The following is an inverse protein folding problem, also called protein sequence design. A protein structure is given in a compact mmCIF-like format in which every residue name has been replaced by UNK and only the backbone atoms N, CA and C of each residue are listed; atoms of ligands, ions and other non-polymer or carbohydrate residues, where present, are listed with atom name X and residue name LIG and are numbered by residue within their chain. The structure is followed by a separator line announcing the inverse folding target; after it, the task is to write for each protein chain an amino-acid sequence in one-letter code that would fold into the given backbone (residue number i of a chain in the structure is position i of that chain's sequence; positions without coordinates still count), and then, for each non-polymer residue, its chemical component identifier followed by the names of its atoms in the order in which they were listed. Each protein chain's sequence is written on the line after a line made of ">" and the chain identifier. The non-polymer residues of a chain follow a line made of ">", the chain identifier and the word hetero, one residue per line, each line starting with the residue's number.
data_IF_600549796317
#
_entry.id   IF_600549796317
#
_cell.length_a   1.000
_cell.length_b   1.000
_cell.length_c   1.000
_cell.angle_alpha   90.00
_cell.angle_beta   90.00
_cell.angle_gamma   90.00
#
_symmetry.space_group_name_H-M   'P 1'
#
loop_
_entity.id
_entity.type
_entity.pdbx_description
1 polymer ?
#
# COMPACT_ATOMS: atom_id res chain seq x y z
N UNK A 1 -67.79 65.15 4.03
CA UNK A 1 -66.49 64.53 3.43
C UNK A 1 -65.97 63.28 4.37
N UNK A 2 -65.69 62.31 3.92
CA UNK A 2 -64.72 61.08 3.06
C UNK A 2 -64.00 61.01 4.27
N UNK A 3 -63.56 59.72 4.61
CA UNK A 3 -64.36 58.56 4.46
C UNK A 3 -63.35 57.38 5.70
N UNK A 4 -63.79 56.52 5.85
CA UNK A 4 -62.77 55.68 6.75
C UNK A 4 -63.28 53.96 5.98
N UNK A 5 -62.18 53.61 6.13
CA UNK A 5 -61.81 52.18 5.97
C UNK A 5 -62.40 51.23 7.03
N UNK A 6 -62.80 49.88 5.84
CA UNK A 6 -63.03 48.90 7.25
C UNK A 6 -62.06 47.92 6.58
N UNK A 7 -61.63 46.90 7.88
CA UNK A 7 -60.63 46.41 7.81
C UNK A 7 -61.65 44.41 8.31
N UNK A 8 -61.46 43.84 7.48
CA UNK A 8 -61.75 42.47 7.46
C UNK A 8 -61.60 41.23 8.42
N UNK A 9 -62.01 40.67 9.42
CA UNK A 9 -61.81 39.40 9.85
C UNK A 9 -62.61 38.42 9.47
N UNK A 10 -62.12 37.01 9.27
CA UNK A 10 -63.19 36.13 9.25
C UNK A 10 -62.46 35.03 9.88
N UNK A 11 -63.24 34.38 10.46
CA UNK A 11 -63.05 33.33 11.73
C UNK A 11 -63.12 31.95 10.60
N UNK A 12 -62.41 30.98 10.35
CA UNK A 12 -62.60 29.71 10.20
C UNK A 12 -62.38 28.54 10.86
N UNK A 13 -63.66 28.13 10.86
CA UNK A 13 -64.49 27.03 12.16
C UNK A 13 -63.59 25.70 11.61
N UNK A 14 -63.02 24.64 11.99
CA UNK A 14 -62.25 23.30 11.39
C UNK A 14 -63.70 22.19 11.65
N UNK A 15 -63.48 21.65 10.24
CA UNK A 15 -64.10 20.05 10.91
C UNK A 15 -63.37 18.93 9.78
N UNK A 16 -63.12 18.00 11.08
CA UNK A 16 -62.44 17.05 10.45
C UNK A 16 -62.60 15.97 9.98
N UNK A 17 -62.59 15.57 8.73
CA UNK A 17 -62.91 14.75 7.38
C UNK A 17 -61.98 13.64 7.68
N UNK A 18 -61.84 12.50 8.28
CA UNK A 18 -61.33 11.19 8.22
C UNK A 18 -60.95 10.53 6.87
N UNK A 19 -60.20 10.26 6.34
CA UNK A 19 -59.65 9.88 4.97
C UNK A 19 -59.16 8.47 5.38
N UNK A 20 -59.47 6.84 4.68
CA UNK A 20 -58.46 5.72 5.14
C UNK A 20 -57.81 5.38 4.21
N UNK A 21 -56.58 5.35 5.13
CA UNK A 21 -55.28 5.30 3.99
C UNK A 21 -55.29 3.42 3.83
N UNK A 22 -55.28 3.54 2.36
CA UNK A 22 -54.70 2.20 1.62
C UNK A 22 -53.43 1.79 1.40
N UNK A 23 -52.88 1.14 1.75
CA UNK A 23 -51.16 1.22 1.79
C UNK A 23 -51.14 -0.07 0.59
N UNK A 24 -50.70 0.53 -0.57
CA UNK A 24 -50.17 -0.27 -1.58
C UNK A 24 -49.10 -0.96 -0.96
N UNK A 25 -48.81 -2.38 -0.96
CA UNK A 25 -47.46 -2.92 -1.10
C UNK A 25 -46.51 -2.66 -1.82
N UNK A 26 -45.91 -2.15 -2.00
CA UNK A 26 -44.55 -1.95 -2.65
C UNK A 26 -43.22 -2.59 -2.42
N UNK A 27 -43.32 -4.09 -3.14
CA UNK A 27 -42.05 -4.58 -2.87
C UNK A 27 -41.15 -3.69 -3.33
N UNK A 28 -40.19 -3.13 -2.92
CA UNK A 28 -38.86 -2.30 -3.13
C UNK A 28 -37.78 -3.70 -3.88
N UNK A 29 -37.86 -3.86 -4.95
CA UNK A 29 -37.11 -4.80 -5.44
C UNK A 29 -35.48 -4.44 -4.80
N UNK A 30 -34.86 -5.49 -4.10
CA UNK A 30 -33.47 -5.36 -3.84
C UNK A 30 -32.72 -5.11 -4.39
N UNK A 31 -31.72 -4.18 -4.06
CA UNK A 31 -30.57 -3.88 -5.25
C UNK A 31 -29.77 -4.70 -5.66
N UNK A 32 -29.36 -5.15 -7.12
CA UNK A 32 -28.66 -6.54 -7.53
C UNK A 32 -27.13 -6.40 -6.20
N UNK A 33 -26.74 -7.78 -6.08
CA UNK A 33 -25.68 -7.80 -5.20
C UNK A 33 -24.41 -6.70 -5.74
N UNK A 34 -24.16 -6.38 -5.10
CA UNK A 34 -23.11 -5.77 -5.46
C UNK A 34 -21.87 -6.87 -5.43
N UNK A 35 -21.19 -7.00 -7.12
CA UNK A 35 -20.12 -8.63 -6.61
C UNK A 35 -19.61 -8.75 -6.05
N UNK A 36 -19.50 -9.54 -5.11
CA UNK A 36 -18.65 -10.27 -3.40
C UNK A 36 -17.31 -9.60 -4.04
N UNK A 37 -16.84 -8.22 -3.70
CA UNK A 37 -15.39 -7.51 -3.37
C UNK A 37 -14.55 -8.73 -3.14
N UNK A 38 -13.21 -9.31 -3.42
CA UNK A 38 -12.64 -9.77 -2.67
C UNK A 38 -11.79 -9.54 -1.72
N UNK A 39 -12.17 -9.99 -0.17
CA UNK A 39 -11.81 -9.97 0.59
C UNK A 39 -12.44 -8.60 1.78
N UNK A 40 -12.37 -8.58 2.95
CA UNK A 40 -13.22 -7.57 3.66
C UNK A 40 -12.32 -7.01 4.64
N UNK A 41 -13.07 -5.51 5.46
CA UNK A 41 -12.27 -5.32 6.70
C UNK A 41 -13.28 -5.17 7.63
N UNK A 42 -12.98 -5.51 8.79
CA UNK A 42 -14.11 -5.15 10.01
C UNK A 42 -13.20 -4.27 10.97
N UNK A 43 -13.62 -2.97 11.21
CA UNK A 43 -13.15 -1.93 12.07
C UNK A 43 -13.94 -2.06 13.32
N UNK A 44 -13.29 -2.09 14.49
CA UNK A 44 -13.66 -2.41 15.52
C UNK A 44 -13.19 -1.40 16.94
N UNK A 45 -13.82 -0.70 17.67
CA UNK A 45 -13.74 0.65 18.08
C UNK A 45 -12.94 0.28 19.43
N UNK A 46 -11.53 0.73 19.76
CA UNK A 46 -11.20 -0.06 21.47
C UNK A 46 -11.86 1.11 22.58
N UNK A 47 -12.14 0.41 23.43
CA UNK A 47 -12.38 0.95 24.84
C UNK A 47 -11.52 0.87 26.13
N UNK A 48 -11.79 1.88 27.01
CA UNK A 48 -11.29 2.22 28.06
C UNK A 48 -11.19 0.64 28.71
N UNK A 49 -10.03 -0.22 29.21
CA UNK A 49 -10.28 -1.31 29.41
C UNK A 49 -9.79 -1.45 30.90
N UNK A 50 -10.94 -1.37 32.27
CA UNK A 50 -10.76 -1.16 33.48
C UNK A 50 -9.84 -2.35 33.51
N UNK A 51 -8.73 -2.20 34.56
CA UNK A 51 -8.19 -2.68 35.86
C UNK A 51 -9.05 -2.35 36.82
N UNK A 52 -9.91 -3.84 36.98
CA UNK A 52 -10.30 -3.80 38.51
C UNK A 52 -10.89 -2.53 39.31
N UNK A 53 -12.44 -2.29 38.99
CA UNK A 53 -13.21 -0.89 39.77
C UNK A 53 -12.72 -0.45 41.01
N UNK A 54 -11.73 0.50 40.94
CA UNK A 54 -11.26 1.52 42.38
C UNK A 54 -9.79 2.62 41.61
N UNK A 55 -10.10 2.71 40.50
CA UNK A 55 -9.35 3.95 39.86
C UNK A 55 -9.48 5.11 39.62
N UNK A 56 -9.74 6.33 39.46
CA UNK A 56 -9.78 7.57 39.16
C UNK A 56 -8.62 8.16 38.68
N UNK A 57 -7.94 7.70 37.65
CA UNK A 57 -6.73 7.73 36.92
C UNK A 57 -6.78 8.16 35.32
N UNK A 58 -5.95 8.48 35.05
CA UNK A 58 -6.06 8.66 33.30
C UNK A 58 -5.95 7.07 33.00
N UNK A 59 -7.19 6.89 31.40
CA UNK A 59 -7.18 5.72 31.03
C UNK A 59 -5.35 5.56 30.74
N UNK A 60 -4.84 3.95 31.03
CA UNK A 60 -3.54 3.49 30.75
C UNK A 60 -3.69 2.54 29.68
N UNK A 61 -5.05 2.16 29.56
CA UNK A 61 -5.01 0.76 28.91
C UNK A 61 -6.41 0.91 27.92
N UNK A 62 -6.63 1.10 26.80
CA UNK A 62 -7.53 0.42 25.88
C UNK A 62 -7.10 -0.76 25.29
N UNK A 63 -8.65 -1.40 24.66
CA UNK A 63 -8.51 -2.69 24.20
C UNK A 63 -10.12 -3.49 23.60
N UNK A 64 -9.51 -4.83 23.44
CA UNK A 64 -11.09 -5.65 23.37
C UNK A 64 -10.57 -6.85 23.87
N UNK A 65 -11.54 -7.27 25.01
CA UNK A 65 -11.44 -9.08 25.35
C UNK A 65 -11.42 -9.75 24.24
N UNK A 66 -11.40 -11.08 24.62
CA UNK A 66 -11.66 -12.09 23.92
C UNK A 66 -12.64 -12.17 22.96
N UNK A 67 -13.19 -12.18 21.55
CA UNK A 67 -14.22 -11.94 21.27
C UNK A 67 -14.08 -12.70 19.53
N UNK A 68 -15.54 -13.10 19.99
CA UNK A 68 -15.23 -13.88 18.03
C UNK A 68 -15.86 -12.90 17.56
N UNK A 69 -15.65 -13.10 15.67
CA UNK A 69 -15.03 -12.48 14.81
C UNK A 69 -15.50 -12.94 13.33
N UNK A 70 -15.95 -12.68 12.42
CA UNK A 70 -16.01 -12.98 11.12
C UNK A 70 -14.44 -13.31 11.20
N UNK A 71 -14.03 -14.31 10.01
CA UNK A 71 -12.68 -14.51 9.63
C UNK A 71 -11.75 -13.49 8.85
N UNK A 72 -10.38 -13.58 9.77
CA UNK A 72 -9.23 -12.34 8.96
C UNK A 72 -7.92 -13.29 9.39
N UNK A 73 -7.11 -12.99 8.48
CA UNK A 73 -5.67 -13.44 8.28
C UNK A 73 -4.66 -11.92 8.55
N UNK A 74 -5.19 -11.01 8.80
CA UNK A 74 -4.14 -9.59 8.77
C UNK A 74 -5.21 -8.62 9.78
N UNK A 75 -4.23 -8.07 10.63
CA UNK A 75 -4.65 -7.42 11.46
C UNK A 75 -4.06 -5.64 11.59
N UNK A 76 -4.61 -4.61 12.10
CA UNK A 76 -3.04 -3.50 12.76
C UNK A 76 -4.80 -2.84 13.38
N UNK A 77 -3.83 -1.74 13.98
CA UNK A 77 -4.73 -0.55 14.78
C UNK A 77 -4.50 0.74 14.52
N UNK A 78 -5.42 1.27 14.21
CA UNK A 78 -5.52 2.53 13.68
C UNK A 78 -6.36 3.75 14.23
N UNK A 79 -6.09 5.30 14.20
CA UNK A 79 -6.45 6.02 14.96
C UNK A 79 -6.56 7.09 14.16
N UNK A 80 -7.13 8.31 14.74
CA UNK A 80 -8.12 8.96 13.66
C UNK A 80 -7.26 10.40 12.69
N UNK A 81 -6.50 11.15 13.88
CA UNK A 81 -5.16 11.99 13.30
C UNK A 81 -4.03 11.23 12.90
N UNK A 82 -3.42 11.52 11.81
CA UNK A 82 -2.55 10.75 11.06
C UNK A 82 -1.12 11.61 11.83
N UNK A 83 -1.20 12.20 12.09
CA UNK A 83 0.14 13.03 12.86
C UNK A 83 0.15 12.81 14.11
N UNK A 84 -0.76 12.42 15.29
CA UNK A 84 -0.59 11.72 16.18
C UNK A 84 0.14 10.41 16.43
N UNK A 85 1.06 10.35 17.08
CA UNK A 85 1.92 9.18 17.48
C UNK A 85 1.65 8.22 18.30
N UNK A 86 1.51 7.46 18.44
CA UNK A 86 1.02 6.27 19.37
C UNK A 86 2.51 5.55 20.20
N UNK A 87 2.49 6.54 21.16
CA UNK A 87 3.46 6.13 22.63
C UNK A 87 3.05 4.97 23.79
N UNK A 88 3.14 4.24 22.60
CA UNK A 88 2.71 2.81 23.78
C UNK A 88 3.08 1.24 22.70
N UNK A 89 2.55 0.55 23.49
CA UNK A 89 3.01 -0.68 23.08
C UNK A 89 1.20 -1.96 22.84
N UNK A 90 1.22 -1.75 21.52
CA UNK A 90 0.23 -2.61 21.02
C UNK A 90 0.33 -4.41 20.74
N UNK A 91 -0.55 -4.99 21.50
CA UNK A 91 -0.22 -6.34 21.70
C UNK A 91 -1.56 -7.07 21.54
N UNK A 92 -1.59 -8.26 20.48
CA UNK A 92 -2.81 -8.68 20.73
C UNK A 92 -2.54 -10.82 20.75
N UNK A 93 -4.08 -11.01 20.12
CA UNK A 93 -3.36 -12.52 20.68
C UNK A 93 -4.89 -13.14 19.50
N UNK A 94 -4.64 -14.12 18.96
CA UNK A 94 -5.55 -14.72 17.73
C UNK A 94 -6.44 -16.02 18.16
N UNK A 95 -7.47 -16.17 17.75
CA UNK A 95 -7.91 -17.56 18.20
C UNK A 95 -7.75 -18.56 16.52
N UNK A 96 -6.56 -19.06 16.23
CA UNK A 96 -7.02 -19.41 14.37
C UNK A 96 -8.82 -20.61 14.37
N UNK A 97 -9.03 -20.22 13.06
CA UNK A 97 -10.46 -20.92 12.35
C UNK A 97 -10.08 -22.65 12.81
N UNK A 98 -10.92 -22.82 13.54
CA UNK A 98 -11.71 -24.03 13.98
C UNK A 98 -10.69 -25.05 15.05
N UNK A 99 -9.91 -24.35 15.29
CA UNK A 99 -8.88 -24.79 16.67
C UNK A 99 -9.19 -24.68 17.50
N UNK A 100 -10.09 -23.74 17.95
CA UNK A 100 -10.35 -23.51 19.53
C UNK A 100 -9.26 -22.71 20.38
N UNK A 101 -8.15 -22.78 19.80
CA UNK A 101 -6.68 -22.64 20.35
C UNK A 101 -6.49 -21.21 20.63
N UNK A 102 -5.87 -20.23 21.51
CA UNK A 102 -5.41 -18.87 21.46
C UNK A 102 -4.27 -18.78 21.22
N UNK A 103 -3.30 -18.00 20.90
CA UNK A 103 -1.92 -17.67 20.45
C UNK A 103 -1.62 -17.13 22.34
N UNK A 104 -0.50 -17.15 22.36
CA UNK A 104 0.15 -15.80 23.14
C UNK A 104 0.40 -14.80 22.40
N UNK A 105 0.36 -13.85 23.51
CA UNK A 105 0.40 -12.16 23.23
C UNK A 105 1.41 -11.53 22.25
N UNK A 106 1.45 -11.49 20.48
CA UNK A 106 2.32 -10.89 19.67
C UNK A 106 2.17 -9.44 20.00
N UNK A 107 3.40 -8.68 19.47
CA UNK A 107 3.32 -7.19 19.91
C UNK A 107 3.21 -7.10 18.37
N UNK A 108 2.74 -5.57 18.18
CA UNK A 108 2.77 -5.12 17.11
C UNK A 108 3.28 -3.86 16.94
N UNK A 109 4.24 -3.67 15.44
CA UNK A 109 4.93 -2.24 15.72
C UNK A 109 4.38 -1.04 15.66
N UNK A 110 4.25 -0.32 16.49
CA UNK A 110 3.63 1.31 16.70
C UNK A 110 4.30 1.88 15.86
N UNK A 111 5.83 1.92 15.71
CA UNK A 111 6.13 3.31 14.69
C UNK A 111 6.03 3.10 13.32
N UNK A 112 5.02 3.47 12.51
CA UNK A 112 4.65 3.19 11.29
C UNK A 112 4.67 4.90 10.61
N UNK A 113 4.58 5.80 11.72
CA UNK A 113 4.27 7.43 11.34
C UNK A 113 5.82 7.49 10.09
N UNK A 114 6.78 6.67 9.99
CA UNK A 114 7.56 6.46 9.40
C UNK A 114 7.46 6.53 8.05
N UNK A 115 6.45 5.95 7.67
CA UNK A 115 5.83 5.41 6.59
C UNK A 115 4.63 6.47 5.81
N UNK A 116 3.94 6.23 5.05
CA UNK A 116 3.10 7.40 4.42
C UNK A 116 3.53 8.17 3.72
N UNK A 117 2.21 8.98 2.90
CA UNK A 117 2.53 10.69 1.93
C UNK A 117 3.01 11.58 2.75
N UNK A 118 3.89 12.66 2.26
CA UNK A 118 4.64 13.34 2.63
C UNK A 118 3.67 14.48 2.86
N UNK A 119 4.28 15.50 4.05
CA UNK A 119 3.18 16.24 4.40
C UNK A 119 2.74 17.40 3.48
N UNK A 120 2.74 17.86 2.75
CA UNK A 120 2.65 18.59 1.84
C UNK A 120 2.28 18.41 0.70
N UNK A 121 2.27 16.72 0.46
CA UNK A 121 1.50 16.29 -0.83
C UNK A 121 -0.09 16.18 -0.68
N UNK A 122 -0.92 15.90 -1.79
CA UNK A 122 -2.11 16.05 -1.88
C UNK A 122 -2.41 14.47 -1.54
N UNK A 123 -1.87 13.34 -1.96
CA UNK A 123 -2.16 12.22 -0.78
C UNK A 123 -2.48 12.27 0.73
N UNK A 124 -1.51 13.43 1.64
CA UNK A 124 -1.89 13.78 2.92
C UNK A 124 -3.05 15.02 3.30
N UNK A 125 -2.86 15.74 2.31
CA UNK A 125 -4.07 16.66 2.66
C UNK A 125 -5.30 16.80 2.12
N UNK A 126 -5.61 14.81 1.86
CA UNK A 126 -6.81 14.58 1.22
C UNK A 126 -7.80 14.68 2.87
N UNK A 127 -7.50 14.65 3.95
CA UNK A 127 -8.24 14.42 5.02
C UNK A 127 -8.67 13.12 5.02
N UNK A 128 -8.33 12.12 4.72
CA UNK A 128 -8.55 10.46 4.75
C UNK A 128 -7.87 9.71 5.83
N UNK A 129 -6.40 10.62 5.34
CA UNK A 129 -5.56 9.75 6.03
C UNK A 129 -5.52 9.78 7.42
N UNK A 130 -5.36 8.50 7.60
CA UNK A 130 -5.46 7.66 10.01
C UNK A 130 -3.90 7.57 9.96
N UNK A 131 -3.77 7.82 11.30
CA UNK A 131 -2.65 7.24 11.95
C UNK A 131 -2.70 5.34 11.97
N UNK A 132 -1.66 4.86 11.89
CA UNK A 132 -2.10 3.43 11.68
C UNK A 132 -0.49 2.52 12.22
N UNK A 133 -0.78 1.62 13.40
CA UNK A 133 0.32 0.59 13.30
C UNK A 133 0.75 -0.36 11.64
N UNK A 134 1.84 -1.02 12.02
CA UNK A 134 2.62 -1.76 11.40
C UNK A 134 1.24 -2.88 10.70
N UNK A 135 1.11 -3.92 9.62
CA UNK A 135 0.30 -4.57 9.49
C UNK A 135 0.89 -5.75 9.94
N UNK A 136 0.26 -7.10 11.02
CA UNK A 136 0.54 -7.97 11.52
C UNK A 136 -0.14 -9.01 10.58
N UNK A 137 0.50 -10.04 10.12
CA UNK A 137 -0.27 -11.59 9.71
C UNK A 137 -0.28 -12.33 10.58
N UNK A 138 -1.62 -13.03 10.88
CA UNK A 138 -1.88 -13.84 11.95
C UNK A 138 -2.27 -15.10 11.38
N UNK A 139 -2.62 -15.53 10.14
CA UNK A 139 -2.84 -16.51 9.03
C UNK A 139 -4.56 -16.60 9.89
N UNK A 140 -5.23 -17.37 8.76
CA UNK A 140 -6.81 -17.39 8.73
C UNK A 140 -6.64 -17.64 10.78
N UNK A 141 -8.00 -16.59 11.25
CA UNK A 141 -8.53 -16.45 12.67
C UNK A 141 -9.66 -16.27 12.73
N UNK A 142 -10.35 -16.52 13.63
CA UNK A 142 -11.78 -16.57 14.03
C UNK A 142 -12.16 -15.59 15.56
N UNK A 143 -11.01 -15.31 16.13
CA UNK A 143 -11.07 -14.68 17.29
C UNK A 143 -10.13 -14.02 17.56
N UNK A 144 -9.96 -12.65 18.19
CA UNK A 144 -9.11 -11.86 18.32
C UNK A 144 -9.29 -10.97 19.57
N UNK A 145 -8.40 -10.56 20.44
CA UNK A 145 -8.23 -10.01 21.64
C UNK A 145 -7.07 -8.67 21.44
N UNK A 146 -7.12 -7.87 21.91
CA UNK A 146 -5.83 -6.40 21.82
C UNK A 146 -6.27 -5.97 23.04
N UNK A 147 -4.88 -5.57 23.66
CA UNK A 147 -4.47 -4.15 24.48
C UNK A 147 -3.95 -3.59 23.80
N UNK A 148 -3.85 -1.97 24.29
CA UNK A 148 -2.83 -0.77 23.73
C UNK A 148 -2.30 -0.38 25.02
N UNK A 149 -1.30 -0.15 25.51
CA UNK A 149 -0.82 0.44 27.12
C UNK A 149 0.14 1.63 26.58
N UNK A 150 -0.22 2.71 27.40
CA UNK A 150 0.76 3.78 27.41
C UNK A 150 1.74 4.14 28.08
N UNK A 151 3.06 4.18 27.40
CA UNK A 151 4.52 3.78 27.82
C UNK A 151 4.45 5.37 28.43
N UNK A 152 5.07 5.23 29.91
CA UNK A 152 5.06 6.47 30.64
C UNK A 152 6.01 7.61 30.60
N UNK A 153 5.49 8.00 29.25
CA UNK A 153 5.75 9.10 28.81
C UNK A 153 4.91 10.75 29.11
N UNK A 154 6.05 11.57 29.01
CA UNK A 154 5.10 12.94 28.68
C UNK A 154 4.62 13.81 27.92
N UNK A 155 3.35 13.77 27.34
CA UNK A 155 1.95 13.43 28.19
C UNK A 155 1.75 12.00 27.91
N UNK A 156 1.56 11.16 28.86
CA UNK A 156 0.98 9.82 28.40
C UNK A 156 -0.43 10.13 28.19
N UNK A 157 -0.64 9.50 26.80
CA UNK A 157 -1.70 10.13 25.91
C UNK A 157 -1.61 9.00 24.41
N UNK A 158 -2.85 8.12 24.77
CA UNK A 158 -3.67 7.04 23.34
C UNK A 158 -3.70 8.32 22.34
N UNK A 159 -3.66 8.08 21.19
CA UNK A 159 -4.68 9.10 20.29
C UNK A 159 -6.01 8.76 20.35
N UNK A 160 -6.79 9.67 19.50
CA UNK A 160 -8.34 9.17 19.45
C UNK A 160 -8.52 8.33 18.85
N UNK A 161 -9.76 7.91 18.31
CA UNK A 161 -10.47 6.66 18.16
C UNK A 161 -9.64 6.03 17.59
N UNK A 162 -9.20 5.20 18.25
CA UNK A 162 -8.03 3.97 18.08
C UNK A 162 -9.09 2.86 17.70
N UNK A 163 -8.92 1.76 16.89
CA UNK A 163 -10.04 1.01 16.15
C UNK A 163 -9.11 -0.18 15.99
N UNK A 164 -9.37 -1.35 15.89
CA UNK A 164 -8.72 -2.61 15.71
C UNK A 164 -9.42 -2.53 13.98
N UNK A 165 -8.61 -2.87 13.31
CA UNK A 165 -8.43 -3.50 11.95
C UNK A 165 -8.41 -4.72 11.86
N UNK A 166 -9.49 -5.56 11.47
CA UNK A 166 -9.13 -6.82 10.65
C UNK A 166 -9.34 -7.23 9.40
N UNK A 167 -8.37 -7.84 8.87
CA UNK A 167 -8.43 -7.86 7.32
C UNK A 167 -8.51 -9.19 7.12
N UNK A 168 -9.99 -9.65 6.03
CA UNK A 168 -9.50 -10.46 5.27
C UNK A 168 -9.17 -10.19 3.75
N UNK A 169 -8.15 -10.73 3.45
CA UNK A 169 -7.32 -10.25 2.10
C UNK A 169 -8.26 -10.93 0.92
N UNK A 170 -9.23 -11.93 0.89
CA UNK A 170 -10.32 -12.35 0.14
C UNK A 170 -9.39 -13.64 -0.84
N UNK A 171 -9.76 -14.20 -0.95
CA UNK A 171 -9.16 -15.65 -1.96
C UNK A 171 -9.01 -14.49 -3.72
N UNK A 172 -7.86 -15.05 -3.80
CA UNK A 172 -7.74 -15.26 -5.71
C UNK A 172 -8.67 -15.51 -6.32
N UNK A 173 -9.27 -14.84 -7.32
CA UNK A 173 -10.12 -15.44 -8.23
C UNK A 173 -9.86 -16.55 -9.12
N UNK A 174 -10.11 -17.52 -9.24
CA UNK A 174 -10.04 -18.35 -9.70
C UNK A 174 -9.90 -18.00 -11.73
N UNK A 175 -8.49 -18.35 -12.28
CA UNK A 175 -8.53 -17.92 -13.56
C UNK A 175 -9.67 -18.05 -14.58
N UNK A 176 -10.39 -17.29 -15.01
CA UNK A 176 -11.45 -17.34 -16.18
C UNK A 176 -10.71 -18.20 -17.10
N UNK A 177 -11.14 -19.38 -17.22
CA UNK A 177 -10.83 -19.55 -19.03
C UNK A 177 -11.76 -19.37 -19.52
N UNK A 178 -11.63 -18.79 -20.87
CA UNK A 178 -12.46 -18.13 -21.53
C UNK A 178 -13.24 -19.50 -22.60
N UNK A 179 -14.58 -19.28 -22.32
CA UNK A 179 -15.59 -19.59 -23.03
C UNK A 179 -14.82 -19.40 -24.52
N UNK A 180 -14.96 -20.93 -25.57
CA UNK A 180 -14.88 -20.75 -26.46
C UNK A 180 -15.43 -19.22 -27.26
N UNK A 181 -14.74 -18.87 -27.68
CA UNK A 181 -15.36 -17.67 -28.94
C UNK A 181 -15.79 -18.45 -30.21
N UNK A 182 -17.12 -18.08 -30.48
CA UNK A 182 -17.56 -18.32 -31.93
C UNK A 182 -16.75 -17.78 -32.45
N UNK A 183 -16.44 -17.50 -34.10
CA UNK A 183 -16.13 -17.25 -34.95
C UNK A 183 -16.84 -16.10 -35.47
N UNK A 184 -16.22 -14.97 -34.85
CA UNK A 184 -16.36 -13.23 -35.47
C UNK A 184 -16.30 -13.30 -37.10
N UNK A 185 -17.25 -12.96 -37.68
CA UNK A 185 -17.07 -12.24 -39.23
C UNK A 185 -15.93 -11.33 -39.61
N UNK A 186 -15.09 -11.74 -40.96
CA UNK A 186 -13.46 -10.90 -41.09
C UNK A 186 -14.55 -9.42 -41.85
N UNK A 187 -14.20 -8.08 -40.90
CA UNK A 187 -14.49 -6.86 -42.05
C UNK A 187 -13.43 -6.22 -42.19
N UNK A 188 -13.20 -6.12 -43.32
CA UNK A 188 -12.08 -5.78 -44.40
C UNK A 188 -11.74 -4.33 -44.06
N UNK A 189 -10.56 -4.27 -43.94
CA UNK A 189 -9.14 -3.28 -44.25
C UNK A 189 -9.53 -2.29 -45.40
N UNK A 190 -9.47 -0.78 -44.83
CA UNK A 190 -9.21 0.27 -45.65
C UNK A 190 -8.17 0.92 -45.58
N UNK A 191 -7.00 1.33 -45.99
CA UNK A 191 -5.52 1.86 -46.10
C UNK A 191 -5.94 2.71 -47.00
N UNK A 192 -5.36 3.99 -46.22
CA UNK A 192 -5.06 5.06 -46.89
C UNK A 192 -3.58 6.27 -46.13
N UNK A 193 -2.98 6.71 -46.97
CA UNK A 193 -1.64 6.80 -46.59
C UNK A 193 -0.82 7.84 -46.33
N UNK A 194 0.47 7.71 -46.17
CA UNK A 194 1.42 8.14 -45.27
C UNK A 194 2.49 9.38 -46.54
N UNK A 195 2.42 10.43 -45.86
CA UNK A 195 3.77 11.87 -46.47
C UNK A 195 4.51 12.54 -45.22
N UNK A 196 5.91 12.49 -45.36
CA UNK A 196 6.25 12.71 -44.18
C UNK A 196 7.14 14.14 -44.35
N UNK A 197 7.51 14.74 -43.25
CA UNK A 197 8.82 15.93 -43.21
C UNK A 197 9.01 16.07 -42.05
N UNK A 198 10.03 16.36 -41.64
CA UNK A 198 10.59 15.99 -40.14
C UNK A 198 10.98 17.65 -39.12
N UNK A 199 10.81 17.42 -37.73
CA UNK A 199 12.07 18.70 -37.39
C UNK A 199 12.66 17.89 -36.21
N UNK A 200 13.53 18.46 -35.80
CA UNK A 200 14.91 18.18 -34.94
C UNK A 200 14.60 17.82 -33.31
N UNK A 201 15.68 17.44 -32.64
CA UNK A 201 15.82 16.76 -31.49
C UNK A 201 14.15 16.85 -30.44
N UNK A 202 13.76 15.99 -29.99
CA UNK A 202 12.93 16.01 -28.60
C UNK A 202 13.72 15.17 -27.80
N UNK A 203 14.05 15.43 -26.25
CA UNK A 203 14.23 14.51 -25.40
C UNK A 203 12.75 14.11 -24.70
N UNK A 204 13.19 12.61 -24.30
CA UNK A 204 11.97 12.02 -23.88
C UNK A 204 11.30 11.25 -25.02
N UNK A 205 12.01 9.84 -24.88
CA UNK A 205 10.94 9.18 -25.88
C UNK A 205 10.18 8.32 -24.59
N UNK A 206 9.03 7.56 -25.05
CA UNK A 206 8.36 6.61 -24.06
C UNK A 206 8.93 5.34 -24.29
N UNK A 207 9.14 4.72 -23.45
CA UNK A 207 8.87 3.25 -23.14
C UNK A 207 7.64 2.76 -23.89
N UNK A 208 7.54 1.73 -24.52
CA UNK A 208 6.69 0.88 -25.50
C UNK A 208 5.86 0.68 -24.11
N UNK A 209 4.87 1.33 -23.89
CA UNK A 209 3.82 0.99 -23.16
C UNK A 209 3.27 -0.33 -23.47
N UNK A 210 3.85 -1.36 -22.53
CA UNK A 210 2.60 -2.30 -22.15
C UNK A 210 1.91 -2.00 -20.70
N UNK A 211 0.85 -1.93 -20.56
CA UNK A 211 -0.13 -1.69 -19.27
C UNK A 211 -0.05 -0.38 -19.46
N UNK A 212 -1.47 0.53 -20.22
CA UNK A 212 -2.08 1.51 -19.67
C UNK A 212 -3.86 0.95 -19.42
N UNK A 213 -4.02 -0.18 -19.41
CA UNK A 213 -4.92 -0.78 -18.80
C UNK A 213 -5.22 -2.22 -18.28
N UNK A 214 -5.04 -1.71 -17.02
CA UNK A 214 -5.25 -2.75 -15.84
C UNK A 214 -6.00 -4.56 -15.94
N UNK A 215 -6.98 -4.34 -17.15
CA UNK A 215 -8.18 -5.57 -17.39
C UNK A 215 -6.51 -6.19 -18.26
N UNK A 216 -5.78 -5.49 -19.25
CA UNK A 216 -5.14 -6.61 -20.60
C UNK A 216 -3.70 -6.52 -19.69
N UNK A 217 -3.31 -6.57 -18.38
CA UNK A 217 -1.99 -7.10 -17.83
C UNK A 217 -2.10 -8.31 -18.10
N UNK A 218 -0.73 -8.92 -18.12
CA UNK A 218 -0.25 -10.20 -18.31
C UNK A 218 -0.34 -10.28 -16.13
N UNK A 219 -0.68 -11.31 -16.03
CA UNK A 219 -0.35 -12.01 -14.64
C UNK A 219 1.15 -11.99 -14.12
N UNK A 220 2.14 -12.19 -14.69
CA UNK A 220 3.89 -11.66 -14.97
C UNK A 220 3.92 -11.66 -15.78
N UNK A 221 5.09 -10.86 -15.72
CA UNK A 221 6.37 -10.23 -16.46
C UNK A 221 7.28 -11.07 -16.57
N UNK A 222 7.67 -11.78 -17.43
CA UNK A 222 8.31 -12.93 -17.64
C UNK A 222 9.75 -12.44 -17.15
N UNK A 223 11.08 -12.99 -16.86
CA UNK A 223 12.10 -12.31 -16.54
C UNK A 223 12.81 -12.08 -18.37
N UNK A 224 13.64 -10.89 -18.14
CA UNK A 224 14.25 -10.68 -19.69
C UNK A 224 15.77 -10.79 -19.51
N UNK A 225 16.18 -11.11 -20.72
CA UNK A 225 17.57 -11.28 -20.93
C UNK A 225 18.41 -9.49 -20.82
N UNK A 226 19.81 -9.96 -20.87
CA UNK A 226 20.32 -8.42 -20.85
C UNK A 226 19.96 -8.07 -22.19
N UNK A 227 20.01 -9.21 -23.32
CA UNK A 227 20.17 -8.29 -24.55
C UNK A 227 18.12 -7.62 -24.52
N UNK A 228 17.45 -8.48 -23.68
CA UNK A 228 15.73 -8.02 -24.63
C UNK A 228 16.01 -6.61 -23.62
N UNK A 229 16.29 -6.88 -22.12
CA UNK A 229 16.45 -5.42 -21.52
C UNK A 229 16.83 -4.23 -21.84
N UNK A 230 17.71 -4.24 -22.50
CA UNK A 230 18.49 -3.25 -23.56
C UNK A 230 17.76 -2.41 -24.59
N UNK A 231 16.93 -3.85 -25.30
CA UNK A 231 16.21 -3.28 -26.28
C UNK A 231 14.64 -2.82 -26.12
N UNK A 232 14.24 -3.18 -24.71
CA UNK A 232 12.86 -2.66 -24.58
C UNK A 232 13.17 -1.69 -23.29
N UNK A 233 14.42 -0.99 -23.12
CA UNK A 233 14.72 0.24 -22.53
C UNK A 233 14.64 1.27 -23.38
N UNK A 234 14.70 0.90 -24.75
CA UNK A 234 15.23 1.67 -25.99
C UNK A 234 16.64 2.41 -25.80
N UNK A 235 17.43 1.81 -25.23
CA UNK A 235 18.85 2.06 -25.55
C UNK A 235 19.55 1.72 -26.77
N UNK A 236 19.69 2.61 -27.50
CA UNK A 236 20.31 2.45 -28.32
C UNK A 236 22.60 2.34 -28.25
N UNK A 237 22.56 1.30 -29.05
CA UNK A 237 23.83 1.09 -28.98
C UNK A 237 24.77 2.13 -28.91
N UNK A 238 25.37 3.28 -28.16
CA UNK A 238 26.00 3.90 -28.41
C UNK A 238 27.43 3.08 -28.64
N UNK A 239 28.20 3.28 -29.46
CA UNK A 239 29.28 2.73 -29.95
C UNK A 239 30.49 3.11 -28.89
N UNK A 240 30.56 1.69 -27.78
CA UNK A 240 32.05 2.11 -27.00
C UNK A 240 31.38 2.36 -25.58
N UNK A 241 29.95 2.59 -25.26
CA UNK A 241 29.57 2.78 -23.96
C UNK A 241 28.57 1.49 -23.71
N UNK A 242 28.73 0.99 -22.76
CA UNK A 242 28.18 -0.16 -22.18
C UNK A 242 26.76 0.68 -21.42
N UNK A 243 25.24 -0.13 -21.61
CA UNK A 243 24.30 0.54 -20.52
C UNK A 243 24.31 -0.11 -19.73
N UNK A 244 24.98 0.65 -18.45
CA UNK A 244 24.65 -0.21 -17.03
C UNK A 244 22.98 -0.95 -16.13
N UNK A 245 22.52 -1.42 -16.99
CA UNK A 245 21.78 -1.59 -16.95
C UNK A 245 21.49 -3.34 -16.26
N UNK A 246 20.54 -3.96 -15.08
CA UNK A 246 20.70 -5.61 -15.25
C UNK A 246 19.93 -5.92 -15.89
N UNK A 247 19.56 -7.16 -16.46
CA UNK A 247 18.60 -7.79 -16.49
C UNK A 247 16.91 -7.71 -15.86
N UNK A 248 16.26 -7.49 -16.77
CA UNK A 248 14.45 -7.05 -15.66
C UNK A 248 14.73 -8.97 -15.17
N UNK A 249 13.83 -8.82 -14.05
CA UNK A 249 13.84 -10.17 -13.05
C UNK A 249 11.81 -10.13 -13.49
N UNK A 250 12.01 -11.44 -13.02
CA UNK A 250 10.30 -11.84 -13.05
C UNK A 250 9.59 -10.72 -12.57
N UNK A 251 8.48 -10.03 -12.41
CA UNK A 251 7.52 -9.51 -11.79
C UNK A 251 6.35 -9.62 -11.50
N UNK A 252 5.62 -10.02 -10.63
CA UNK A 252 4.13 -10.61 -10.54
C UNK A 252 3.51 -9.20 -10.53
N UNK A 253 2.46 -9.34 -11.80
CA UNK A 253 1.37 -8.06 -11.41
C UNK A 253 0.80 -7.94 -10.58
N UNK A 254 0.07 -6.59 -10.72
CA UNK A 254 -0.65 -6.30 -9.99
C UNK A 254 -2.35 -7.28 -9.90
N UNK A 255 -2.26 -7.59 -11.11
CA UNK A 255 -3.13 -8.67 -11.60
C UNK A 255 -3.12 -10.32 -10.86
N UNK A 256 -1.81 -10.51 -11.41
CA UNK A 256 -1.20 -11.69 -10.88
C UNK A 256 -0.74 -11.81 -9.45
N UNK A 257 -0.65 -11.21 -8.43
CA UNK A 257 -1.27 -11.08 -7.15
C UNK A 257 -2.64 -11.28 -6.60
N UNK A 258 -3.48 -10.71 -7.70
CA UNK A 258 -4.91 -10.49 -7.48
C UNK A 258 -5.42 -8.92 -6.24
N UNK A 259 -4.50 -8.17 -7.39
CA UNK A 259 -4.91 -6.41 -6.63
C UNK A 259 -6.73 -6.30 -7.07
N UNK A 260 -7.24 -5.75 -6.19
CA UNK A 260 -8.62 -5.59 -6.19
C UNK A 260 -8.24 -3.46 -6.71
N UNK A 261 -8.05 -3.49 -8.22
CA UNK A 261 -7.89 -2.24 -8.73
C UNK A 261 -9.08 -0.68 -7.94
N UNK A 262 -10.17 -1.61 -7.98
CA UNK A 262 -11.56 -0.77 -6.88
C UNK A 262 -11.09 -0.04 -5.86
N UNK A 263 -10.24 -0.39 -4.78
CA UNK A 263 -9.51 0.12 -3.49
C UNK A 263 -8.90 1.60 -4.07
N UNK A 264 -7.69 1.44 -5.05
CA UNK A 264 -7.02 2.78 -5.02
C UNK A 264 -7.58 3.99 -6.23
N UNK A 265 -7.19 4.82 -5.77
CA UNK A 265 -7.18 5.75 -6.52
C UNK A 265 -6.98 5.67 -7.92
N UNK A 266 -7.56 6.27 -8.94
CA UNK A 266 -7.39 5.83 -10.31
C UNK A 266 -6.31 6.31 -10.93
N UNK A 267 -5.35 7.98 -10.04
CA UNK A 267 -4.44 8.38 -11.54
C UNK A 267 -3.38 8.15 -10.66
N UNK A 268 -2.44 8.05 -11.07
CA UNK A 268 -0.69 7.96 -10.84
C UNK A 268 -0.17 9.30 -10.65
N UNK A 269 0.75 9.66 -9.82
CA UNK A 269 1.69 10.60 -9.84
C UNK A 269 3.02 9.88 -9.85
N UNK A 270 3.90 10.79 -10.79
CA UNK A 270 5.06 10.80 -11.34
C UNK A 270 6.14 11.65 -10.80
N UNK A 271 7.08 11.19 -10.30
CA UNK A 271 8.52 11.90 -9.90
C UNK A 271 9.30 12.06 -11.22
N UNK A 272 10.27 13.31 -11.36
CA UNK A 272 11.18 12.71 -12.85
C UNK A 272 12.23 12.05 -12.78
N UNK A 273 12.52 11.19 -11.68
CA UNK A 273 13.55 10.15 -12.26
C UNK A 273 13.18 8.67 -10.89
N UNK A 274 14.02 8.02 -10.78
CA UNK A 274 14.57 6.91 -9.58
C UNK A 274 15.88 7.03 -9.24
N UNK A 275 16.70 7.62 -8.45
CA UNK A 275 17.84 8.25 -7.63
C UNK A 275 18.43 7.08 -6.29
N UNK A 276 17.11 6.50 -5.99
CA UNK A 276 17.57 5.78 -4.59
C UNK A 276 16.55 4.76 -4.59
N UNK A 277 16.87 3.54 -3.55
CA UNK A 277 15.63 2.59 -3.08
C UNK A 277 15.94 2.09 -1.54
N UNK A 278 14.81 2.67 -1.44
CA UNK A 278 14.85 2.40 -0.24
C UNK A 278 14.13 1.31 0.22
N UNK A 279 15.06 -0.04 1.07
CA UNK A 279 14.49 -1.25 1.61
C UNK A 279 14.24 -1.17 3.08
N UNK A 280 12.59 -1.68 3.15
CA UNK A 280 11.74 -2.02 3.68
C UNK A 280 11.75 -3.66 4.23
N UNK A 281 11.37 -3.72 5.40
CA UNK A 281 10.48 -5.15 5.45
C UNK A 281 8.91 -4.25 6.09
N UNK A 282 8.32 -5.64 6.19
CA UNK A 282 6.92 -5.36 6.43
C UNK A 282 6.47 -5.19 7.45
N UNK A 283 7.28 -6.10 8.81
CA UNK A 283 6.78 -5.88 9.86
C UNK A 283 6.06 -7.01 10.39
N UNK A 284 5.36 -7.68 9.09
CA UNK A 284 3.88 -8.56 9.74
C UNK A 284 4.44 -10.14 9.95
N UNK A 285 5.78 -10.18 10.05
CA UNK A 285 6.14 -11.67 10.92
C UNK A 285 6.39 -12.39 9.35
N UNK A 286 7.18 -13.78 10.10
CA UNK A 286 7.47 -14.51 8.70
C UNK A 286 6.76 -16.04 8.69
N UNK A 287 5.44 -16.29 9.52
CA UNK A 287 5.24 -17.29 9.43
C UNK A 287 4.04 -17.31 8.42
N UNK A 288 3.94 -16.61 7.52
CA UNK A 288 2.94 -17.17 5.95
C UNK A 288 4.06 -18.37 4.92
N UNK A 289 3.59 -18.95 4.31
CA UNK A 289 4.25 -19.71 3.48
C UNK A 289 4.24 -19.00 2.07
N UNK A 290 5.15 -19.52 1.38
CA UNK A 290 5.76 -18.71 -0.08
C UNK A 290 3.92 -18.31 -1.01
N UNK A 291 3.04 -19.26 -1.15
CA UNK A 291 1.80 -19.50 -1.46
C UNK A 291 0.66 -18.65 -1.07
N UNK A 292 1.44 -18.07 0.52
CA UNK A 292 0.25 -16.74 0.99
C UNK A 292 0.98 -15.54 0.60
N UNK A 293 2.33 -15.59 0.04
CA UNK A 293 2.77 -14.42 -0.25
C UNK A 293 1.89 -13.20 -0.89
N UNK A 294 0.86 -13.23 -1.52
CA UNK A 294 -0.10 -12.79 -2.46
C UNK A 294 -1.15 -12.54 -1.34
N UNK A 295 -1.77 -12.94 -0.90
CA UNK A 295 -2.53 -12.77 0.37
C UNK A 295 -1.85 -11.77 1.47
N UNK A 296 -0.62 -12.12 1.94
CA UNK A 296 0.19 -10.89 2.30
C UNK A 296 -0.08 -9.89 2.18
N UNK A 297 0.42 -9.73 0.89
CA UNK A 297 0.44 -8.47 0.38
C UNK A 297 -0.87 -7.91 0.14
N UNK A 298 -2.07 -8.71 -0.41
CA UNK A 298 -3.47 -8.03 -0.64
C UNK A 298 -3.74 -7.45 0.45
N UNK A 299 -3.52 -8.08 1.63
CA UNK A 299 -4.02 -7.89 3.49
C UNK A 299 -3.59 -6.61 3.28
N UNK A 300 -1.91 -6.05 3.07
CA UNK A 300 -1.47 -4.65 3.27
C UNK A 300 -1.58 -3.88 2.77
N UNK A 301 -1.98 -4.33 1.22
CA UNK A 301 -2.63 -3.13 0.45
C UNK A 301 -4.04 -2.93 0.82
N UNK A 302 -5.18 -3.63 1.25
CA UNK A 302 -6.26 -3.31 1.66
C UNK A 302 -6.05 -2.29 3.38
N UNK A 303 -5.05 -2.83 4.23
CA UNK A 303 -5.03 -1.96 5.31
C UNK A 303 -4.20 -0.75 4.64
N UNK A 304 -3.51 -0.27 3.87
CA UNK A 304 -3.13 0.75 3.60
C UNK A 304 -4.13 1.76 2.59
N UNK A 305 -5.17 1.51 2.30
CA UNK A 305 -6.14 1.75 1.27
C UNK A 305 -6.96 2.08 2.41
N UNK A 306 -8.12 1.35 2.95
CA UNK A 306 -9.51 1.34 3.37
C UNK A 306 -9.20 1.39 4.81
N UNK A 307 -8.37 0.92 5.22
CA UNK A 307 -8.32 1.52 7.20
C UNK A 307 -7.19 2.48 7.33
N UNK A 308 -5.79 2.77 6.67
CA UNK A 308 -4.87 3.83 7.09
C UNK A 308 -5.49 5.20 6.19
N UNK A 309 -6.46 4.68 4.45
CA UNK A 309 -6.89 5.95 3.89
C UNK A 309 -5.76 6.22 2.95
N UNK A 310 -4.61 5.91 2.65
CA UNK A 310 -4.09 5.93 1.41
C UNK A 310 -4.42 5.92 0.22
N UNK A 311 -3.68 6.43 -1.39
CA UNK A 311 -4.13 6.46 -2.25
C UNK A 311 -4.19 5.00 -2.94
N UNK A 312 -3.07 4.04 -2.41
CA UNK A 312 -2.40 3.09 -3.19
C UNK A 312 -1.18 2.20 -2.04
N UNK A 313 -1.13 1.26 -2.12
CA UNK A 313 0.03 0.50 -1.36
C UNK A 313 1.19 1.53 -1.74
N UNK A 314 1.72 1.89 -0.20
CA UNK A 314 2.88 2.73 -0.31
C UNK A 314 4.39 2.27 -1.00
N UNK A 315 4.73 1.15 -0.95
CA UNK A 315 5.50 0.57 -1.88
C UNK A 315 5.60 0.36 -3.05
N UNK A 316 6.60 0.77 -4.19
CA UNK A 316 6.70 0.72 -5.49
C UNK A 316 6.60 -1.25 -5.58
N UNK A 317 7.33 -2.19 -5.13
CA UNK A 317 7.69 -3.32 -4.94
C UNK A 317 7.70 -3.62 -3.86
N UNK A 318 7.32 -5.22 -3.92
CA UNK A 318 7.55 -6.14 -2.65
C UNK A 318 8.35 -7.39 -2.98
N UNK A 319 9.26 -8.13 -1.95
CA UNK A 319 9.73 -9.17 -2.26
C UNK A 319 9.27 -9.78 -0.98
N UNK A 320 9.08 -11.58 -1.41
CA UNK A 320 8.84 -12.37 -0.33
C UNK A 320 10.21 -12.87 0.07
N UNK A 321 9.78 -13.52 1.01
CA UNK A 321 10.67 -14.82 1.87
C UNK A 321 11.48 -15.83 0.28
N UNK A 322 10.66 -16.17 -0.69
CA UNK A 322 10.94 -16.86 -1.93
C UNK A 322 11.85 -16.41 -3.03
N UNK A 323 12.01 -15.01 -2.52
CA UNK A 323 12.44 -14.61 -3.80
C UNK A 323 11.62 -14.16 -4.60
N UNK A 324 10.38 -13.88 -4.96
CA UNK A 324 9.74 -13.36 -5.51
C UNK A 324 8.87 -11.78 -5.31
N UNK A 325 9.45 -10.98 -6.98
CA UNK A 325 9.11 -10.04 -6.90
C UNK A 325 7.72 -9.52 -7.32
N UNK A 326 7.03 -8.31 -6.80
CA UNK A 326 5.43 -8.34 -7.07
C UNK A 326 5.57 -6.33 -7.21
N UNK A 327 4.71 -6.14 -8.43
CA UNK A 327 4.39 -4.86 -8.40
C UNK A 327 3.85 -4.81 -7.14
N UNK A 328 4.39 -3.39 -7.03
CA UNK A 328 3.27 -2.48 -5.36
C UNK A 328 2.21 -1.40 -6.40
N UNK A 329 2.90 0.07 -6.19
CA UNK A 329 2.61 0.97 -6.46
C UNK A 329 1.97 1.39 -8.39
N UNK A 330 0.87 1.31 -8.21
CA UNK A 330 0.03 0.99 -9.21
C UNK A 330 1.00 1.68 -10.48
N UNK A 331 0.97 1.62 -11.85
CA UNK A 331 1.71 2.39 -12.63
C UNK A 331 2.88 2.89 -12.75
N UNK A 332 3.98 2.01 -11.86
CA UNK A 332 5.27 2.40 -11.90
C UNK A 332 6.48 1.10 -11.98
N UNK A 333 6.20 0.04 -12.68
CA UNK A 333 7.20 -1.19 -12.91
C UNK A 333 8.45 -0.32 -13.85
N UNK A 334 7.80 0.44 -15.11
CA UNK A 334 9.05 0.91 -15.57
C UNK A 334 8.82 2.41 -15.48
N UNK A 335 8.08 3.03 -15.13
CA UNK A 335 8.39 4.67 -14.58
C UNK A 335 8.60 4.47 -13.12
N UNK A 336 8.70 6.27 -12.87
CA UNK A 336 9.00 6.70 -11.51
C UNK A 336 7.76 7.13 -10.90
N UNK A 337 6.62 6.12 -10.70
CA UNK A 337 5.67 6.58 -9.87
C UNK A 337 6.03 6.85 -8.20
N UNK A 338 5.37 8.11 -7.53
CA UNK A 338 5.69 8.70 -6.33
C UNK A 338 5.55 7.51 -5.57
N UNK A 339 5.79 7.05 -4.51
CA UNK A 339 5.62 6.39 -3.28
C UNK A 339 5.20 6.81 -2.18
N UNK A 340 4.79 6.19 -1.36
CA UNK A 340 4.21 6.99 0.17
C UNK A 340 5.22 5.77 1.65
N UNK A 341 6.17 5.56 1.36
CA UNK A 341 6.66 4.60 1.92
C UNK A 341 7.88 4.90 2.93
N UNK A 342 8.56 6.39 2.63
CA UNK A 342 9.84 7.07 2.97
C UNK A 342 9.20 8.56 3.58
N UNK A 343 8.63 8.45 4.67
CA UNK A 343 8.33 9.78 4.67
C UNK A 343 9.51 11.10 4.26
N UNK A 344 9.09 12.18 3.96
CA UNK A 344 10.47 13.05 3.41
C UNK A 344 11.21 12.92 2.46
N UNK A 345 11.33 11.67 2.08
CA UNK A 345 12.48 10.88 0.66
C UNK A 345 11.32 9.86 -0.18
N UNK A 346 9.89 10.23 -0.07
CA UNK A 346 9.44 9.30 -1.72
C UNK A 346 9.42 9.76 -2.67
N UNK A 347 9.97 11.29 -3.21
CA UNK A 347 10.40 11.93 -4.01
C UNK A 347 11.42 11.51 -4.75
N UNK A 348 11.60 11.13 -5.78
CA UNK A 348 12.72 10.72 -6.61
C UNK A 348 13.41 9.22 -5.91
N UNK A 349 12.62 8.10 -5.77
CA UNK A 349 12.86 6.96 -5.10
C UNK A 349 12.04 6.20 -5.33
N UNK A 350 12.05 5.06 -4.85
CA UNK A 350 11.50 3.75 -4.98
C UNK A 350 11.50 3.04 -3.48
N UNK A 351 10.57 2.51 -3.15
CA UNK A 351 10.44 1.49 -1.95
C UNK A 351 10.26 0.09 -2.22
N UNK A 352 11.16 -0.69 -1.45
CA UNK A 352 11.30 -2.17 -1.87
C UNK A 352 10.62 -2.79 -0.33
N UNK A 353 9.61 -3.06 -0.19
CA UNK A 353 9.38 -3.78 0.91
C UNK A 353 9.22 -5.32 0.98
N UNK A 354 10.01 -6.09 1.68
CA UNK A 354 10.33 -7.39 1.87
C UNK A 354 9.17 -7.84 3.35
N UNK A 355 8.61 -8.88 2.59
CA UNK A 355 7.52 -9.36 3.06
C UNK A 355 7.91 -9.76 4.33
N UNK A 356 7.96 -9.58 5.75
CA UNK A 356 8.45 -10.48 7.00
C UNK A 356 9.07 -9.40 8.17
N UNK A 357 9.52 -9.77 8.90
CA UNK A 357 10.20 -8.91 10.02
C UNK A 357 11.57 -9.57 10.42
N UNK A 358 12.81 -8.40 10.29
CA UNK A 358 13.84 -9.06 9.90
C UNK A 358 15.10 -8.23 11.16
N UNK A 359 14.27 -7.64 12.32
CA UNK A 359 14.72 -7.53 13.11
C UNK A 359 16.01 -8.60 14.16
N UNK A 360 15.78 -9.68 13.94
CA UNK A 360 16.12 -10.60 14.97
C UNK A 360 16.07 -11.74 13.79
N UNK A 361 15.26 -12.30 12.86
CA UNK A 361 15.22 -12.91 11.80
C UNK A 361 16.55 -13.01 10.64
N UNK A 362 17.41 -13.61 10.21
CA UNK A 362 18.33 -13.82 9.08
C UNK A 362 17.28 -13.97 7.69
N UNK A 363 17.45 -12.52 7.18
CA UNK A 363 16.49 -12.72 5.82
C UNK A 363 17.12 -13.78 4.81
N UNK A 364 16.11 -14.87 4.50
CA UNK A 364 16.54 -15.58 2.82
C UNK A 364 17.44 -15.13 2.03
N UNK A 365 18.65 -15.52 1.43
CA UNK A 365 19.21 -15.39 0.29
C UNK A 365 18.42 -14.75 -1.26
N UNK A 366 17.35 -15.92 -1.11
CA UNK A 366 16.57 -15.65 -1.81
C UNK A 366 15.72 -14.13 -2.51
N UNK A 367 15.40 -13.59 -0.94
CA UNK A 367 14.74 -11.74 -0.78
C UNK A 367 16.14 -11.18 -1.12
N UNK A 368 17.01 -11.35 -0.90
CA UNK A 368 18.21 -10.66 -1.01
C UNK A 368 18.43 -10.43 -2.03
N UNK A 369 18.98 -11.83 -2.81
CA UNK A 369 19.10 -11.60 -4.51
C UNK A 369 18.07 -10.99 -5.44
N UNK A 370 16.88 -11.27 -4.65
CA UNK A 370 15.59 -10.25 -5.65
C UNK A 370 15.53 -8.94 -5.45
N UNK A 371 16.10 -8.68 -4.44
CA UNK A 371 16.35 -6.57 -4.05
C UNK A 371 17.47 -6.82 -5.37
N UNK A 372 18.55 -7.18 -4.96
CA UNK A 372 19.43 -6.89 -6.05
C UNK A 372 19.42 -7.01 -7.47
N UNK A 373 18.80 -8.04 -7.86
CA UNK A 373 18.39 -7.83 -9.53
C UNK A 373 17.32 -6.91 -9.58
N UNK A 374 16.38 -6.57 -8.79
CA UNK A 374 15.01 -5.44 -9.07
C UNK A 374 15.88 -3.78 -8.88
N UNK A 375 17.19 -3.74 -8.17
CA UNK A 375 17.50 -2.67 -7.97
C UNK A 375 18.48 -2.29 -9.28
N UNK A 376 19.41 -3.44 -9.63
CA UNK A 376 20.01 -3.55 -11.21
C UNK A 376 19.21 -3.10 -12.01
N UNK A 377 18.42 -3.54 -12.62
CA UNK A 377 17.44 -3.14 -13.46
C UNK A 377 16.61 -1.88 -13.26
N UNK A 378 15.65 -1.80 -12.19
CA UNK A 378 14.99 -0.10 -12.17
C UNK A 378 15.75 0.57 -11.99
N UNK A 379 16.87 0.78 -11.24
CA UNK A 379 17.84 2.18 -11.08
C UNK A 379 19.14 1.86 -12.50
N UNK A 380 19.27 0.85 -12.90
CA UNK A 380 19.77 0.83 -14.53
C UNK A 380 18.75 1.77 -15.72
N UNK A 381 17.36 1.70 -15.45
CA UNK A 381 16.67 2.67 -16.32
C UNK A 381 16.90 4.00 -16.34
N UNK A 382 17.15 3.90 -14.83
CA UNK A 382 17.40 5.98 -14.78
C UNK A 382 19.16 6.37 -14.39
N UNK A 383 19.99 5.52 -15.20
CA UNK A 383 21.52 5.61 -14.64
C UNK A 383 21.82 5.33 -13.71
N UNK A 384 20.96 5.38 -12.45
CA UNK A 384 21.79 4.93 -11.08
C UNK A 384 22.91 3.92 -10.71
N UNK A 385 24.41 4.29 -9.65
CA UNK A 385 24.87 2.70 -9.90
C UNK A 385 24.61 2.61 -8.46
N UNK A 386 24.33 1.66 -8.11
CA UNK A 386 24.11 0.66 -6.96
C UNK A 386 25.49 0.61 -5.32
N UNK A 387 26.71 1.03 -6.49
CA UNK A 387 27.64 0.88 -5.60
C UNK A 387 27.82 2.78 -5.23
N UNK A 388 27.17 3.23 -5.49
CA UNK A 388 27.31 4.77 -5.64
C UNK A 388 26.50 5.52 -4.30
N UNK A 389 26.32 6.78 -4.19
CA UNK A 389 26.01 7.39 -3.48
C UNK A 389 25.53 8.85 -4.10
N UNK A 390 24.27 9.17 -3.67
CA UNK A 390 23.11 10.31 -3.98
C UNK A 390 22.95 11.51 -3.34
N UNK A 391 22.24 12.35 -3.65
CA UNK A 391 22.05 13.87 -2.92
C UNK A 391 20.25 13.87 -3.00
N UNK A 392 19.78 13.46 -1.82
CA UNK A 392 18.46 13.72 -1.87
C UNK A 392 18.39 15.02 -1.22
N UNK A 393 16.71 15.37 -1.62
CA UNK A 393 16.29 16.18 -0.54
C UNK A 393 15.42 15.92 0.25
N UNK A 394 15.26 16.16 1.56
CA UNK A 394 13.96 16.19 2.36
C UNK A 394 13.14 16.79 2.44
N UNK A 395 11.57 16.39 2.08
CA UNK A 395 10.23 16.77 2.52
C UNK A 395 10.36 16.90 3.72
N UNK A 396 10.93 16.71 4.69
CA UNK A 396 10.50 16.96 5.61
C UNK A 396 9.98 15.11 6.56
N UNK A 397 10.90 15.25 7.36
CA UNK A 397 10.83 13.55 8.07
C UNK A 397 11.20 13.87 9.60
N UNK A 398 10.75 12.87 10.61
CA UNK A 398 11.37 12.83 11.83
C UNK A 398 12.92 12.79 11.90
N UNK A 399 13.90 12.94 11.27
CA UNK A 399 15.43 12.83 11.31
C UNK A 399 15.48 13.61 10.63
N UNK A 400 15.11 14.42 9.27
CA UNK A 400 15.99 15.42 8.51
C UNK A 400 14.94 16.53 8.42
N UNK A 401 14.99 17.72 8.68
CA UNK A 401 14.48 18.86 8.55
C UNK A 401 14.06 19.29 6.80
N UNK A 402 12.87 19.44 6.16
CA UNK A 402 12.71 19.84 5.02
C UNK A 402 13.36 21.14 4.76
N UNK A 403 13.62 20.55 3.25
CA UNK A 403 14.55 21.21 2.62
C UNK A 403 16.53 21.19 2.59
N UNK A 404 16.27 20.02 3.77
CA UNK A 404 17.97 19.36 3.84
C UNK A 404 18.19 18.19 3.00
N UNK A 405 19.52 18.84 2.19
CA UNK A 405 20.29 17.90 1.24
C UNK A 405 20.58 16.66 1.80
N UNK A 406 20.93 15.34 1.50
CA UNK A 406 21.22 14.40 2.61
C UNK A 406 22.02 13.38 1.63
N UNK A 407 23.07 12.66 2.03
CA UNK A 407 23.42 11.67 0.44
C UNK A 407 23.42 10.85 1.33
N UNK A 408 22.93 10.07 0.72
CA UNK A 408 22.82 8.32 0.82
C UNK A 408 23.44 7.30 0.09
N UNK A 409 23.34 6.13 0.38
CA UNK A 409 23.55 5.48 -0.84
C UNK A 409 22.84 5.01 -1.69
N UNK A 410 22.54 4.34 -2.84
CA UNK A 410 21.89 4.48 -4.25
C UNK A 410 21.11 3.29 -3.51
N UNK A 411 21.52 2.06 -3.07
CA UNK A 411 20.55 1.25 -1.91
C UNK A 411 20.99 1.68 -0.70
N UNK A 412 19.82 2.13 0.25
CA UNK A 412 19.63 2.57 1.22
C UNK A 412 18.40 1.83 2.37
N UNK A 413 18.73 1.63 3.52
CA UNK A 413 17.39 1.35 4.11
C UNK A 413 16.92 1.96 4.61
N UNK A 414 15.63 1.77 5.23
CA UNK A 414 14.68 3.26 5.54
C UNK A 414 15.24 3.70 6.72
N UNK A 415 15.79 3.11 7.54
CA UNK A 415 16.16 4.01 8.98
C UNK A 415 17.37 4.58 8.44
N UNK A 416 17.89 5.01 7.02
CA UNK A 416 18.87 5.71 7.07
C UNK A 416 17.93 7.16 6.80
N UNK A 417 17.03 7.74 6.00
CA UNK A 417 16.16 8.69 6.04
C UNK A 417 15.06 8.50 7.09
N UNK A 418 14.38 7.95 7.87
CA UNK A 418 13.89 8.28 9.01
C UNK A 418 14.26 7.86 10.42
N UNK A 419 13.55 7.66 11.46
CA UNK A 419 13.94 7.21 12.78
C UNK A 419 13.04 5.68 12.95
N UNK A 420 13.50 5.21 12.24
CA UNK A 420 12.72 3.85 12.37
C UNK A 420 13.65 2.50 12.37
N UNK A 421 13.56 1.13 13.24
CA UNK A 421 14.07 0.03 12.91
C UNK A 421 14.03 0.00 11.50
N UNK A 422 13.10 -0.34 10.84
CA UNK A 422 12.92 -0.49 9.31
C UNK A 422 14.34 -0.42 8.49
N UNK A 423 14.80 -1.39 8.07
CA UNK A 423 14.00 -2.41 7.46
C UNK A 423 14.36 -4.07 8.80
N UNK A 424 14.89 -3.49 9.73
CA UNK A 424 15.50 -4.71 10.76
C UNK A 424 16.67 -4.58 10.59
N UNK A 425 17.59 -5.21 11.85
CA UNK A 425 18.99 -5.36 11.77
C UNK A 425 19.62 -6.29 10.82
N UNK A 426 19.12 -7.25 10.66
CA UNK A 426 19.11 -8.26 9.99
C UNK A 426 19.62 -8.10 8.31
N UNK A 427 18.59 -7.42 7.80
CA UNK A 427 18.23 -6.96 6.69
C UNK A 427 18.74 -5.73 6.21
N UNK A 428 19.09 -4.97 7.15
CA UNK A 428 20.06 -3.78 7.07
C UNK A 428 21.42 -4.02 6.73
N UNK A 429 21.69 -5.21 7.42
CA UNK A 429 23.24 -5.84 7.40
C UNK A 429 23.58 -6.47 6.03
N UNK A 430 22.94 -6.93 5.46
CA UNK A 430 22.79 -7.36 4.17
C UNK A 430 22.96 -6.52 2.94
N UNK A 431 22.00 -5.04 3.38
CA UNK A 431 22.40 -4.07 2.29
C UNK A 431 23.72 -3.77 1.79
N UNK A 432 24.85 -3.81 2.21
CA UNK A 432 25.97 -3.87 1.64
C UNK A 432 26.14 -5.33 0.21
N UNK A 433 25.49 -6.34 0.43
CA UNK A 433 25.69 -7.69 -0.14
C UNK A 433 24.71 -7.47 -1.37
N UNK A 434 23.80 -6.66 -0.93
CA UNK A 434 22.53 -6.49 -2.18
C UNK A 434 23.47 -5.33 -3.61
N UNK A 435 23.94 -4.40 -2.43
CA UNK A 435 24.97 -3.07 -3.58
C UNK A 435 25.85 -4.04 -4.58
N UNK A 436 26.74 -4.93 -3.99
CA UNK A 436 27.73 -5.65 -5.04
C UNK A 436 27.17 -5.99 -5.81
N UNK A 437 26.11 -7.26 -5.45
CA UNK A 437 25.27 -8.04 -6.27
C UNK A 437 24.75 -7.14 -7.54
N UNK A 438 23.88 -6.23 -7.08
CA UNK A 438 22.78 -5.29 -8.00
C UNK A 438 24.34 -4.77 -9.16
N UNK A 439 24.92 -3.97 -8.39
CA UNK A 439 26.69 -3.40 -9.81
C UNK A 439 26.74 -4.88 -10.12
N UNK A 440 27.02 -5.75 -9.83
CA UNK A 440 27.51 -7.09 -10.64
C UNK A 440 26.40 -7.54 -11.95
N UNK A 441 25.63 -7.42 -11.32
CA UNK A 441 23.99 -7.95 -12.58
C UNK A 441 24.20 -6.58 -13.64
N UNK A 442 23.68 -5.05 -13.25
CA UNK A 442 24.60 -3.93 -14.06
C UNK A 442 25.89 -4.01 -14.66
N UNK A 443 26.79 -4.78 -14.80
CA UNK A 443 27.92 -4.90 -15.42
C UNK A 443 28.85 -4.25 -14.97
N UNK A 444 29.14 -3.76 -13.59
CA UNK A 444 29.69 -2.89 -12.92
C UNK A 444 31.24 -3.62 -12.64
#
# INVERSE_FOLDING_TARGET
>A
MRGFLASSIGVTCSAALVLPLWLSSGTVAAAPPSPDLPGSTQSLPLAAMRASDRSLGPVTEQGLTQRDVRPFSLLGVVWDDANAELHGTVQVRTRAVGSGQWSGWLDVETHNDDHGADPDSEERGSGKVRGSTAPLWVGESDGVAVRVRVEPSEPAQLPKGLRLELVDPGKVPAPQVPAPEEPAAEERAAEEPADPMGFGPVPGMPFRAAADAPETAPDELPALSQEETEADAGMEKVVGAKPYIGPRPAIITRKGWGADESLREPDFVYTNTVKAAFVHHTATGNSYTCAEAPSVLRGIYRYHVVSSGWRDIGYNFAVDKCGNIYEGRAGGVAKAVLGAHTLGFNTDSMGIAVLGTYSSSTPPAAAVTAIAKLTAWKLGLFGGNPLGKVLLTSGGSGKYAKGAKVTFNVISGHRDGFLTECPGAQLYGKLGVARSASAAYQGR
#
